data_IF_751186002573
#
_entry.id   IF_751186002573
#
_cell.length_a   1.000
_cell.length_b   1.000
_cell.length_c   1.000
_cell.angle_alpha   90.00
_cell.angle_beta   90.00
_cell.angle_gamma   90.00
#
_symmetry.space_group_name_H-M   'P 1'
#
loop_
_entity.id
_entity.type
_entity.pdbx_description
1 polymer ?
#
# COMPACT_ATOMS: atom_id res chain seq x y z
N UNK A 1 -16.76 8.62 -29.81
CA UNK A 1 -17.01 9.52 -30.09
C UNK A 1 -16.63 10.08 -31.29
N UNK A 2 -17.25 11.35 -32.52
CA UNK A 2 -16.76 11.65 -33.29
C UNK A 2 -16.44 13.04 -32.96
N UNK A 3 -15.49 14.16 -33.75
CA UNK A 3 -15.42 15.25 -33.64
C UNK A 3 -16.33 16.17 -34.04
N UNK A 4 -17.15 15.69 -35.16
CA UNK A 4 -18.23 16.25 -36.24
C UNK A 4 -19.43 15.31 -35.93
N UNK A 5 -20.68 16.12 -36.34
CA UNK A 5 -21.94 15.07 -36.43
C UNK A 5 -21.17 14.23 -37.70
N UNK A 6 -21.84 12.93 -37.97
CA UNK A 6 -21.91 11.78 -38.76
C UNK A 6 -23.04 12.74 -39.75
N UNK A 7 -22.19 12.79 -41.19
CA UNK A 7 -23.07 13.35 -42.34
C UNK A 7 -23.92 11.89 -42.84
N UNK A 8 -23.42 10.58 -42.56
CA UNK A 8 -23.79 9.32 -43.22
C UNK A 8 -23.76 7.78 -41.63
N UNK A 9 -24.22 6.96 -41.88
CA UNK A 9 -24.12 6.19 -40.62
C UNK A 9 -22.07 5.81 -41.02
N UNK A 10 -21.65 5.63 -39.74
CA UNK A 10 -20.47 5.70 -39.22
C UNK A 10 -20.15 4.26 -38.78
N UNK A 11 -19.17 3.77 -38.92
CA UNK A 11 -18.90 2.31 -38.33
C UNK A 11 -17.20 2.10 -37.68
N UNK A 12 -16.90 1.94 -36.66
CA UNK A 12 -16.06 1.41 -35.63
C UNK A 12 -15.89 -0.15 -35.27
N UNK A 13 -15.21 -0.77 -35.49
CA UNK A 13 -15.11 -2.04 -34.74
C UNK A 13 -13.83 -1.82 -33.39
N UNK A 14 -14.49 -2.65 -32.38
CA UNK A 14 -13.84 -2.68 -31.14
C UNK A 14 -13.25 -4.11 -31.63
N UNK A 15 -11.60 -4.30 -31.31
CA UNK A 15 -11.28 -5.80 -31.64
C UNK A 15 -10.53 -5.89 -30.31
N UNK A 16 -10.05 -7.08 -29.66
CA UNK A 16 -9.10 -7.80 -28.41
C UNK A 16 -7.97 -7.51 -28.93
N UNK A 17 -6.78 -6.41 -28.83
CA UNK A 17 -5.68 -6.73 -29.15
C UNK A 17 -4.55 -6.94 -28.24
N UNK A 18 -3.96 -7.96 -27.86
CA UNK A 18 -3.15 -8.75 -26.47
C UNK A 18 -2.05 -8.10 -26.53
N UNK A 19 -1.43 -7.68 -28.14
CA UNK A 19 -0.39 -7.33 -28.07
C UNK A 19 0.19 -5.83 -27.41
N UNK A 20 -1.18 -4.81 -27.19
CA UNK A 20 -0.93 -3.47 -26.86
C UNK A 20 -0.57 -4.08 -24.99
N UNK A 21 -1.16 -4.81 -24.67
CA UNK A 21 -0.32 -4.98 -23.39
C UNK A 21 1.27 -4.95 -22.70
N UNK A 22 2.07 -5.51 -24.15
CA UNK A 22 3.04 -5.70 -23.69
C UNK A 22 3.44 -3.92 -24.39
N UNK A 23 3.29 -3.52 -25.07
CA UNK A 23 3.61 -2.24 -25.10
C UNK A 23 3.24 -1.25 -24.23
N UNK A 24 1.71 -1.41 -23.62
CA UNK A 24 1.80 -0.36 -22.27
C UNK A 24 2.26 -0.84 -21.35
N UNK A 25 3.01 -1.60 -20.80
CA UNK A 25 4.07 -2.48 -19.41
C UNK A 25 4.93 -1.63 -20.14
N UNK A 26 5.86 -1.89 -21.62
CA UNK A 26 7.06 -1.41 -21.85
C UNK A 26 6.61 0.34 -21.52
N UNK A 27 6.17 1.41 -22.02
CA UNK A 27 5.88 2.81 -21.79
C UNK A 27 5.70 2.84 -20.82
N UNK A 28 4.91 2.56 -19.96
CA UNK A 28 4.10 2.82 -18.60
C UNK A 28 4.94 2.08 -17.00
N UNK A 29 5.95 1.42 -17.22
CA UNK A 29 6.76 0.86 -16.48
C UNK A 29 5.86 -0.30 -15.65
N UNK A 30 4.32 -0.71 -16.39
CA UNK A 30 3.46 -1.48 -15.17
C UNK A 30 4.10 -2.89 -15.60
N UNK A 31 3.65 -3.86 -14.93
CA UNK A 31 3.52 -5.50 -14.94
C UNK A 31 1.89 -6.13 -15.48
N UNK A 32 1.20 -5.38 -16.17
CA UNK A 32 -0.28 -5.93 -15.97
C UNK A 32 -0.10 -7.14 -16.91
N UNK A 33 -1.71 -8.10 -16.90
CA UNK A 33 -0.99 -9.01 -17.64
C UNK A 33 -2.35 -9.25 -18.59
N UNK A 34 -2.94 -9.75 -19.81
CA UNK A 34 -3.68 -9.88 -20.56
C UNK A 34 -4.70 -10.61 -20.18
N UNK A 35 -5.65 -10.24 -19.99
CA UNK A 35 -7.19 -10.33 -19.47
C UNK A 35 -7.81 -11.53 -20.47
N UNK A 36 -8.07 -12.85 -20.09
CA UNK A 36 -8.60 -14.16 -21.01
C UNK A 36 -9.69 -13.26 -22.24
N UNK A 37 -9.16 -13.90 -23.40
CA UNK A 37 -9.73 -12.76 -23.91
C UNK A 37 -11.69 -14.16 -24.29
N UNK A 38 -11.52 -15.04 -24.19
CA UNK A 38 -12.27 -16.12 -24.22
C UNK A 38 -13.98 -15.54 -22.54
N UNK A 39 -13.40 -14.32 -21.67
CA UNK A 39 -13.91 -14.38 -20.75
C UNK A 39 -14.49 -12.40 -21.39
N UNK A 40 -13.98 -11.84 -21.83
CA UNK A 40 -14.27 -10.82 -22.41
C UNK A 40 -15.27 -10.83 -24.16
N UNK A 41 -16.43 -10.57 -23.62
CA UNK A 41 -17.57 -10.73 -24.42
C UNK A 41 -17.93 -8.92 -24.90
N UNK A 42 -18.18 -8.74 -26.20
CA UNK A 42 -17.99 -7.82 -26.88
C UNK A 42 -19.70 -7.89 -27.90
N UNK A 43 -21.10 -7.05 -27.69
CA UNK A 43 -21.59 -6.77 -28.19
C UNK A 43 -21.83 -6.81 -29.70
N UNK A 44 -22.20 -7.23 -30.58
CA UNK A 44 -22.78 -6.83 -32.33
C UNK A 44 -21.27 -6.92 -32.81
N UNK A 45 -20.58 -8.12 -32.51
CA UNK A 45 -19.28 -8.28 -33.47
C UNK A 45 -18.30 -7.42 -33.14
N UNK A 46 -17.93 -6.68 -31.83
CA UNK A 46 -17.61 -5.71 -31.89
C UNK A 46 -17.86 -4.15 -31.96
N UNK A 47 -19.12 -3.92 -33.31
CA UNK A 47 -18.97 -3.09 -34.46
C UNK A 47 -19.95 -2.21 -33.55
N UNK A 48 -19.41 -0.67 -33.36
CA UNK A 48 -20.12 0.28 -32.80
C UNK A 48 -20.80 1.19 -34.28
N UNK A 49 -22.51 1.30 -34.24
CA UNK A 49 -22.48 2.32 -35.72
C UNK A 49 -23.29 3.40 -35.04
N UNK A 50 -22.58 4.46 -35.47
CA UNK A 50 -23.18 5.97 -35.38
C UNK A 50 -24.16 6.52 -36.15
N UNK A 51 -25.64 6.71 -35.75
CA UNK A 51 -25.90 7.42 -37.07
C UNK A 51 -26.24 8.56 -37.80
N UNK A 52 -26.73 8.66 -38.92
CA UNK A 52 -26.53 10.06 -39.53
C UNK A 52 -27.01 10.77 -38.46
N UNK A 53 -26.32 12.31 -38.52
CA UNK A 53 -26.87 13.12 -37.48
C UNK A 53 -26.19 13.30 -36.40
N UNK A 54 -25.68 11.77 -35.53
CA UNK A 54 -25.52 11.74 -34.15
C UNK A 54 -23.46 11.74 -34.34
N UNK A 55 -23.48 11.99 -32.73
CA UNK A 55 -21.88 12.43 -33.04
C UNK A 55 -21.37 10.95 -32.11
N UNK A 56 -22.19 9.98 -31.78
CA UNK A 56 -21.45 9.12 -30.54
C UNK A 56 -22.54 7.65 -30.59
N UNK A 57 -21.88 6.59 -30.25
CA UNK A 57 -23.28 5.32 -29.98
C UNK A 57 -22.27 4.60 -28.63
N UNK A 58 -23.25 4.05 -28.31
CA UNK A 58 -22.56 3.05 -26.71
C UNK A 58 -22.64 1.64 -27.57
N UNK A 59 -21.46 0.42 -26.82
CA UNK A 59 -21.23 -0.65 -27.08
C UNK A 59 -21.26 -1.52 -26.10
N UNK A 60 -21.92 -2.46 -25.47
CA UNK A 60 -21.73 -3.06 -24.21
C UNK A 60 -20.35 -4.20 -24.30
N UNK A 61 -19.72 -3.79 -23.45
CA UNK A 61 -18.66 -5.34 -23.26
C UNK A 61 -19.18 -5.87 -21.84
N UNK A 62 -18.90 -7.22 -22.36
CA UNK A 62 -19.22 -8.06 -20.57
C UNK A 62 -17.43 -8.60 -20.02
N UNK A 63 -17.20 -8.38 -18.95
CA UNK A 63 -16.74 -9.38 -18.40
C UNK A 63 -16.95 -10.06 -17.50
N UNK A 64 -17.19 -11.65 -17.79
CA UNK A 64 -17.33 -13.16 -17.12
C UNK A 64 -16.35 -13.49 -16.33
N UNK A 65 -15.15 -13.00 -15.54
CA UNK A 65 -14.58 -13.91 -15.21
C UNK A 65 -15.16 -14.95 -14.16
N UNK A 66 -15.07 -16.28 -13.66
CA UNK A 66 -14.70 -17.09 -12.40
C UNK A 66 -13.91 -16.44 -11.51
N UNK A 67 -14.08 -17.16 -9.98
CA UNK A 67 -12.90 -16.80 -9.25
C UNK A 67 -11.76 -17.83 -9.24
N UNK A 68 -11.82 -19.06 -10.32
CA UNK A 68 -10.41 -19.39 -10.63
C UNK A 68 -9.45 -18.76 -11.78
N UNK A 69 -10.48 -18.07 -12.33
CA UNK A 69 -9.80 -17.32 -13.65
C UNK A 69 -8.87 -16.21 -13.48
N UNK A 70 -9.15 -15.85 -12.62
CA UNK A 70 -8.48 -14.55 -12.22
C UNK A 70 -7.49 -14.71 -10.81
N UNK A 71 -6.02 -14.90 -10.96
CA UNK A 71 -4.78 -14.80 -9.81
C UNK A 71 -5.31 -13.37 -8.56
N UNK A 72 -4.69 -13.54 -7.29
CA UNK A 72 -4.75 -12.64 -6.50
C UNK A 72 -3.74 -11.71 -6.94
N UNK A 73 -4.34 -10.07 -6.83
CA UNK A 73 -3.01 -9.63 -7.16
C UNK A 73 -2.15 -9.49 -8.39
N UNK A 74 -3.11 -10.16 -9.45
CA UNK A 74 -2.42 -10.05 -10.63
C UNK A 74 -3.74 -8.60 -11.04
N UNK A 75 -3.23 -7.48 -11.53
CA UNK A 75 -3.59 -6.51 -12.66
C UNK A 75 -3.84 -7.15 -14.42
N UNK A 76 -5.49 -7.14 -14.65
CA UNK A 76 -5.33 -7.95 -15.94
C UNK A 76 -5.57 -6.26 -16.48
N UNK A 77 -5.49 -6.61 -17.93
CA UNK A 77 -5.68 -5.13 -18.72
C UNK A 77 -6.66 -6.36 -19.92
N UNK A 78 -7.99 -5.66 -20.69
CA UNK A 78 -8.84 -5.66 -21.48
C UNK A 78 -8.45 -5.18 -22.68
N UNK A 79 -7.64 -4.97 -23.76
CA UNK A 79 -6.93 -4.27 -24.61
C UNK A 79 -8.05 -3.93 -25.40
N UNK A 80 -8.77 -3.20 -25.69
CA UNK A 80 -9.76 -2.99 -26.93
C UNK A 80 -9.24 -2.05 -27.58
N UNK A 81 -8.80 -2.42 -29.25
CA UNK A 81 -8.52 -1.27 -30.53
C UNK A 81 -9.58 -1.00 -31.02
N UNK A 82 -9.58 0.33 -30.99
CA UNK A 82 -11.00 0.97 -31.91
C UNK A 82 -10.31 1.14 -33.31
N UNK A 83 -11.12 0.05 -34.83
CA UNK A 83 -10.58 0.22 -35.86
C UNK A 83 -11.77 0.82 -37.31
N UNK A 84 -11.43 2.16 -37.32
CA UNK A 84 -12.44 2.37 -38.48
C UNK A 84 -12.74 1.97 -39.53
N UNK A 85 -13.82 1.52 -39.75
CA UNK A 85 -14.80 0.74 -40.90
C UNK A 85 -15.17 1.47 -41.94
N UNK A 86 -15.61 2.17 -41.55
CA UNK A 86 -15.86 3.12 -42.70
C UNK A 86 -14.87 3.73 -43.28
N UNK A 87 -14.96 4.51 -44.43
CA UNK A 87 -13.94 4.80 -45.32
C UNK A 87 -13.89 6.64 -45.47
N UNK A 88 -13.04 7.24 -45.29
CA UNK A 88 -12.93 8.41 -44.92
C UNK A 88 -12.83 8.83 -42.90
N UNK A 89 -13.25 7.61 -42.28
CA UNK A 89 -12.79 7.96 -40.69
C UNK A 89 -11.77 7.51 -40.43
N UNK A 90 -10.92 8.53 -39.40
CA UNK A 90 -9.35 7.95 -39.21
C UNK A 90 -9.79 7.80 -37.51
N UNK A 91 -9.10 6.86 -36.58
CA UNK A 91 -8.94 6.80 -35.07
C UNK A 91 -8.13 7.35 -34.95
N UNK A 92 -7.57 8.43 -34.35
CA UNK A 92 -7.11 9.10 -33.76
C UNK A 92 -5.79 8.69 -32.67
N UNK A 93 -4.43 8.68 -32.47
CA UNK A 93 -3.75 7.64 -31.23
C UNK A 93 -4.57 8.13 -30.11
N UNK A 94 -4.44 8.72 -29.42
CA UNK A 94 -5.28 9.10 -28.51
C UNK A 94 -6.53 8.50 -28.36
N UNK A 95 -7.09 8.11 -28.91
CA UNK A 95 -8.16 7.17 -29.53
C UNK A 95 -8.93 5.81 -29.58
N UNK A 96 -7.66 5.25 -30.34
CA UNK A 96 -6.60 4.04 -30.35
C UNK A 96 -7.36 2.64 -29.67
N UNK A 97 -6.78 3.07 -28.64
CA UNK A 97 -7.04 2.03 -27.38
C UNK A 97 -8.27 2.61 -26.47
N UNK A 98 -8.98 1.28 -26.03
CA UNK A 98 -9.40 1.82 -24.60
C UNK A 98 -9.11 0.26 -23.66
N UNK A 99 -8.89 0.76 -22.79
CA UNK A 99 -8.25 -0.11 -21.66
C UNK A 99 -8.75 -0.34 -20.59
N UNK A 100 -9.35 -1.67 -20.24
CA UNK A 100 -10.17 -2.06 -18.65
C UNK A 100 -9.13 -2.69 -18.02
N UNK A 101 -8.67 -2.26 -16.56
CA UNK A 101 -7.94 -2.75 -15.47
C UNK A 101 -9.00 -3.35 -14.72
N UNK A 102 -8.62 -5.00 -14.54
CA UNK A 102 -9.59 -6.14 -14.19
C UNK A 102 -9.00 -6.48 -12.75
N UNK A 103 -9.23 -6.44 -11.13
CA UNK A 103 -8.25 -7.12 -10.47
C UNK A 103 -9.15 -8.24 -9.80
N UNK A 104 -8.75 -8.85 -9.38
CA UNK A 104 -9.84 -10.20 -8.44
C UNK A 104 -9.69 -9.22 -6.98
N UNK A 105 -10.25 -8.74 -6.34
CA UNK A 105 -10.41 -7.68 -4.95
C UNK A 105 -10.53 -8.56 -3.99
N UNK A 106 -9.49 -9.42 -2.59
CA UNK A 106 -10.35 -9.95 -1.91
C UNK A 106 -11.30 -9.67 -1.17
N UNK A 107 -12.17 -10.17 -0.16
CA UNK A 107 -13.18 -10.61 0.49
C UNK A 107 -12.82 -10.05 1.90
N UNK A 108 -11.61 -9.78 2.36
CA UNK A 108 -11.51 -9.62 3.89
C UNK A 108 -12.26 -8.17 4.49
N UNK A 109 -12.74 -8.79 5.18
CA UNK A 109 -13.43 -7.63 6.38
C UNK A 109 -12.36 -6.88 7.10
N UNK A 110 -11.33 -7.39 7.61
CA UNK A 110 -10.63 -7.02 8.45
C UNK A 110 -8.90 -7.61 7.89
N UNK A 111 -8.48 -6.54 7.69
CA UNK A 111 -7.17 -6.93 7.24
C UNK A 111 -5.69 -6.86 8.35
N UNK A 112 -4.59 -7.67 7.74
CA UNK A 112 -3.47 -7.58 8.46
C UNK A 112 -2.27 -6.80 8.21
N UNK A 113 -1.78 -6.26 8.61
CA UNK A 113 -0.81 -4.75 9.00
C UNK A 113 0.15 -5.67 9.95
N UNK A 114 1.62 -6.03 9.52
CA UNK A 114 3.40 -6.43 10.13
C UNK A 114 3.85 -5.44 9.95
N UNK A 115 4.04 -4.72 11.30
CA UNK A 115 5.40 -4.16 11.76
C UNK A 115 6.71 -4.99 11.51
N UNK A 116 7.61 -4.89 10.86
CA UNK A 116 8.63 -5.97 10.56
C UNK A 116 10.13 -5.14 11.22
N UNK A 117 10.23 -5.72 12.02
CA UNK A 117 11.51 -5.38 12.69
C UNK A 117 12.76 -5.68 11.75
N UNK A 118 13.51 -4.82 11.26
CA UNK A 118 14.05 -5.34 10.28
C UNK A 118 15.51 -5.64 10.87
N UNK A 119 16.03 -5.05 11.78
CA UNK A 119 17.22 -5.43 12.61
C UNK A 119 17.27 -7.14 12.37
N UNK A 120 15.88 -7.89 12.95
CA UNK A 120 16.10 -9.47 12.83
C UNK A 120 15.13 -9.81 11.96
N UNK A 121 14.21 -9.76 11.22
CA UNK A 121 13.68 -10.32 10.35
C UNK A 121 13.82 -9.78 9.04
N UNK A 122 13.86 -10.77 7.81
CA UNK A 122 13.67 -10.25 6.57
C UNK A 122 11.89 -10.26 6.14
N UNK A 123 11.67 -8.95 5.73
CA UNK A 123 10.44 -8.80 5.35
C UNK A 123 9.51 -9.53 4.17
N UNK A 124 10.30 -10.37 3.62
CA UNK A 124 10.01 -11.28 2.33
C UNK A 124 9.07 -12.53 3.05
N UNK A 125 9.40 -12.69 4.39
CA UNK A 125 8.88 -13.57 4.82
C UNK A 125 7.64 -13.33 4.78
N UNK A 126 6.45 -12.20 4.65
CA UNK A 126 5.58 -12.17 4.85
C UNK A 126 4.23 -13.11 3.40
N UNK A 127 5.16 -12.87 2.69
CA UNK A 127 4.30 -13.65 1.30
C UNK A 127 4.97 -15.17 1.30
N UNK A 128 5.12 -15.63 2.55
CA UNK A 128 4.77 -17.21 2.19
C UNK A 128 3.62 -17.95 3.53
N UNK A 129 2.72 -16.32 3.71
CA UNK A 129 1.57 -16.97 4.76
C UNK A 129 0.36 -16.51 3.72
N UNK A 130 -0.34 -17.39 2.98
CA UNK A 130 -1.37 -17.42 2.14
C UNK A 130 -2.15 -18.18 2.64
N UNK A 131 -3.75 -17.77 2.46
CA UNK A 131 -5.00 -18.49 3.15
C UNK A 131 -5.49 -19.47 1.71
N UNK A 132 -6.51 -20.33 2.50
CA UNK A 132 -6.50 -21.69 1.46
C UNK A 132 -7.09 -20.92 -0.46
N UNK A 133 -8.00 -20.06 -0.22
CA UNK A 133 -8.45 -19.16 -1.40
C UNK A 133 -6.98 -18.40 -2.28
N UNK A 134 -5.54 -18.62 -1.79
CA UNK A 134 -4.67 -18.14 -2.64
C UNK A 134 -4.45 -16.33 -2.18
N UNK A 135 -5.67 -15.97 -1.17
CA UNK A 135 -4.56 -14.40 -1.12
C UNK A 135 -3.49 -14.27 0.22
N UNK A 136 -2.78 -13.60 0.19
CA UNK A 136 -1.93 -13.18 1.03
C UNK A 136 -2.65 -13.09 2.37
N UNK A 137 -2.14 -13.52 3.87
CA UNK A 137 -2.44 -13.70 5.10
C UNK A 137 -2.36 -11.83 5.50
N UNK A 138 -1.61 -11.32 4.95
CA UNK A 138 -0.35 -9.92 5.32
C UNK A 138 -1.15 -9.03 4.38
N UNK A 139 -1.50 -7.74 4.66
CA UNK A 139 -2.19 -6.93 3.54
C UNK A 139 -1.21 -5.46 3.36
N UNK A 140 -0.69 -5.14 4.54
CA UNK A 140 0.67 -4.25 4.52
C UNK A 140 2.12 -4.69 5.41
N UNK A 141 2.85 -4.32 5.19
CA UNK A 141 4.51 -4.52 5.81
C UNK A 141 4.84 -3.40 6.04
N UNK A 142 4.90 -3.24 7.07
CA UNK A 142 5.95 -1.15 8.02
C UNK A 142 7.03 -2.04 8.13
N UNK A 143 8.36 -1.40 7.80
CA UNK A 143 9.38 -1.22 7.70
C UNK A 143 9.98 -0.54 8.81
N UNK A 144 10.43 -1.29 10.07
CA UNK A 144 10.62 -0.46 11.33
C UNK A 144 11.96 -0.48 11.34
N UNK A 145 12.96 0.57 11.44
CA UNK A 145 12.10 1.57 11.08
C UNK A 145 13.39 2.22 10.53
N UNK A 146 12.90 3.92 9.47
CA UNK A 146 13.55 4.69 9.46
C UNK A 146 13.50 5.83 10.35
N UNK A 147 15.19 6.76 10.43
CA UNK A 147 14.28 7.40 11.46
C UNK A 147 14.40 9.37 10.61
N UNK A 148 13.93 10.55 11.21
CA UNK A 148 13.81 11.61 11.01
C UNK A 148 15.43 12.36 12.19
N UNK A 149 15.85 12.58 11.73
CA UNK A 149 17.34 13.53 11.71
C UNK A 149 17.23 15.03 10.94
N UNK A 150 18.23 15.73 12.00
CA UNK A 150 18.90 16.60 11.73
C UNK A 150 20.22 16.56 11.11
N UNK A 151 20.41 17.39 9.87
CA UNK A 151 22.04 17.42 9.33
C UNK A 151 22.52 18.97 9.58
N UNK A 152 23.47 19.09 10.57
CA UNK A 152 23.32 20.13 10.90
C UNK A 152 24.75 20.84 9.68
N UNK A 153 25.04 19.86 8.81
CA UNK A 153 26.00 20.84 7.75
C UNK A 153 25.06 21.10 6.17
N UNK A 154 23.83 20.50 6.30
CA UNK A 154 23.28 20.91 5.42
C UNK A 154 21.87 21.82 5.97
N UNK A 155 22.44 21.94 7.19
CA UNK A 155 20.81 22.87 7.59
C UNK A 155 19.37 22.41 7.42
N UNK A 156 18.88 21.47 7.18
CA UNK A 156 17.62 20.50 6.69
C UNK A 156 17.51 19.48 7.67
N UNK A 157 16.36 18.95 7.91
CA UNK A 157 15.45 17.72 8.38
C UNK A 157 15.42 16.96 7.36
N UNK A 158 15.83 15.28 7.46
CA UNK A 158 15.74 14.34 6.56
C UNK A 158 15.54 13.02 6.89
N UNK A 159 14.88 11.88 6.41
CA UNK A 159 14.90 10.89 6.60
C UNK A 159 16.57 9.87 6.64
N UNK A 160 16.55 9.37 7.96
CA UNK A 160 17.61 8.86 8.21
C UNK A 160 18.10 7.45 8.05
N UNK A 161 18.35 6.64 7.02
CA UNK A 161 18.10 5.08 7.12
C UNK A 161 19.76 4.46 7.51
N UNK A 162 20.95 5.51 7.58
CA UNK A 162 22.25 5.00 8.20
C UNK A 162 22.22 4.83 9.45
N UNK A 163 21.51 4.90 10.51
CA UNK A 163 21.61 4.36 12.02
C UNK A 163 20.96 3.16 12.12
N UNK A 164 20.38 2.68 10.78
CA UNK A 164 19.75 1.31 10.56
C UNK A 164 20.42 1.35 9.60
N UNK A 165 21.58 0.26 9.16
CA UNK A 165 22.18 -0.20 8.30
C UNK A 165 21.08 -1.13 7.07
N UNK A 166 20.20 -1.82 7.94
CA UNK A 166 19.03 -2.65 7.40
C UNK A 166 17.79 -1.87 6.76
N UNK A 167 17.57 -0.68 7.14
CA UNK A 167 16.59 0.06 6.28
C UNK A 167 17.69 0.55 4.67
N UNK A 168 18.32 0.91 4.82
CA UNK A 168 19.11 1.47 4.10
C UNK A 168 19.67 -0.13 2.64
N UNK A 169 19.62 -0.99 3.29
CA UNK A 169 19.97 -2.54 2.62
C UNK A 169 18.83 -2.89 1.66
N UNK A 170 17.58 -2.53 2.50
CA UNK A 170 16.60 -3.16 2.21
C UNK A 170 15.65 -1.96 0.97
N UNK A 171 15.79 -0.50 1.10
CA UNK A 171 15.60 0.14 -0.06
C UNK A 171 16.62 -0.08 -1.17
N UNK A 172 17.67 0.53 -0.84
CA UNK A 172 18.57 0.03 -2.03
C UNK A 172 19.00 -1.27 -2.73
N UNK A 173 17.96 -2.39 -2.36
CA UNK A 173 17.95 -3.59 -3.01
C UNK A 173 16.11 -3.83 -2.94
N UNK A 174 15.61 -2.47 -3.13
CA UNK A 174 14.31 -2.77 -3.31
C UNK A 174 13.52 -3.39 -4.28
N UNK A 175 13.96 -3.90 -5.83
CA UNK A 175 13.49 -4.55 -6.51
C UNK A 175 13.76 -6.11 -5.86
N UNK A 176 14.29 -6.50 -5.32
CA UNK A 176 14.25 -7.74 -5.07
C UNK A 176 13.96 -8.22 -3.59
N UNK A 177 13.77 -7.25 -2.51
CA UNK A 177 13.62 -7.61 -1.11
C UNK A 177 12.41 -6.78 -0.76
N UNK A 178 12.05 -5.88 -1.91
CA UNK A 178 9.97 -5.22 -1.81
C UNK A 178 9.21 -5.51 -2.65
N UNK A 179 9.79 -5.82 -3.85
CA UNK A 179 8.79 -5.27 -4.70
C UNK A 179 7.99 -6.84 -5.08
N UNK A 180 8.25 -8.06 -4.39
CA UNK A 180 8.00 -9.28 -4.43
C UNK A 180 6.83 -8.71 -3.78
N UNK A 181 6.68 -8.87 -2.62
CA UNK A 181 5.94 -8.22 -1.70
C UNK A 181 4.83 -7.70 -2.14
N UNK A 182 4.59 -6.33 -3.15
CA UNK A 182 4.05 -5.79 -3.96
C UNK A 182 3.19 -6.16 -5.16
N UNK A 183 4.13 -7.27 -5.45
CA UNK A 183 3.52 -8.20 -6.62
C UNK A 183 2.60 -9.04 -6.03
N UNK A 184 2.67 -9.75 -4.54
CA UNK A 184 1.55 -10.35 -4.40
C UNK A 184 0.70 -9.55 -3.47
N UNK A 185 0.23 -8.33 -3.64
CA UNK A 185 -0.54 -7.13 -3.18
C UNK A 185 -0.48 -6.75 -1.54
N UNK A 186 0.63 -7.13 -1.28
CA UNK A 186 1.08 -6.68 0.19
C UNK A 186 1.57 -5.48 -0.06
N UNK A 187 1.08 -4.34 0.76
CA UNK A 187 1.55 -3.00 0.66
C UNK A 187 3.04 -2.30 1.17
N UNK A 188 3.79 -1.87 1.19
CA UNK A 188 5.35 -1.78 1.48
C UNK A 188 5.32 -0.78 2.02
N UNK A 189 5.36 -0.15 3.27
CA UNK A 189 5.36 1.62 4.17
C UNK A 189 6.85 1.53 5.21
N UNK A 190 7.34 2.61 4.78
CA UNK A 190 8.01 2.72 5.74
C UNK A 190 8.01 3.86 6.79
N UNK A 191 8.14 3.04 8.07
CA UNK A 191 7.88 3.96 9.48
C UNK A 191 9.10 4.62 9.69
N UNK A 192 8.74 6.16 9.99
CA UNK A 192 9.64 6.98 10.53
C UNK A 192 9.41 6.93 12.16
N UNK A 193 10.79 6.77 12.61
CA UNK A 193 10.92 7.14 13.90
C UNK A 193 11.87 8.04 14.69
N UNK A 194 11.33 8.71 15.75
CA UNK A 194 12.90 9.81 16.29
C UNK A 194 13.94 8.77 16.42
N UNK A 195 14.92 9.63 16.99
CA UNK A 195 16.46 9.08 17.09
C UNK A 195 17.36 9.66 17.88
N UNK A 196 16.88 9.88 18.97
CA UNK A 196 17.15 10.70 20.23
C UNK A 196 17.73 12.22 19.79
N UNK A 197 17.39 12.45 18.36
CA UNK A 197 17.83 13.70 17.59
C UNK A 197 16.86 14.65 18.40
N UNK A 198 17.33 16.77 17.71
CA UNK A 198 16.16 17.48 17.76
C UNK A 198 15.22 17.40 16.74
N UNK A 199 15.04 16.95 16.06
CA UNK A 199 14.34 17.04 14.78
C UNK A 199 12.79 15.76 15.83
N UNK A 200 11.55 15.81 14.93
CA UNK A 200 11.00 14.75 15.56
C UNK A 200 9.73 15.20 14.53
N UNK A 201 8.73 13.78 14.89
CA UNK A 201 7.28 13.88 14.02
C UNK A 201 6.57 15.29 14.49
N UNK A 202 6.01 15.65 15.62
CA UNK A 202 5.42 16.22 16.28
C UNK A 202 6.22 17.87 16.10
N UNK A 203 7.73 18.43 15.89
CA UNK A 203 8.07 19.38 16.06
C UNK A 203 8.66 19.98 14.63
N UNK A 204 8.36 20.14 13.42
CA UNK A 204 8.46 20.79 12.48
C UNK A 204 7.91 21.62 12.53
N UNK A 205 8.08 23.11 11.82
CA UNK A 205 7.48 24.05 11.76
C UNK A 205 6.30 23.60 10.06
N UNK A 206 5.37 24.56 9.80
CA UNK A 206 4.71 24.29 8.92
C UNK A 206 5.60 24.04 7.47
N UNK A 207 6.69 24.87 7.63
CA UNK A 207 7.36 25.05 6.35
C UNK A 207 8.34 23.68 6.43
N UNK A 208 8.72 23.36 7.87
CA UNK A 208 9.40 22.11 7.58
C UNK A 208 8.55 20.82 7.33
N UNK A 209 7.27 20.94 7.94
CA UNK A 209 6.20 19.55 7.71
C UNK A 209 6.17 19.29 6.21
N UNK A 210 6.37 20.44 5.19
CA UNK A 210 6.29 20.87 3.87
C UNK A 210 7.72 20.39 3.35
N UNK A 211 8.52 20.37 3.51
CA UNK A 211 10.11 20.06 3.08
C UNK A 211 10.40 18.56 3.18
N UNK A 212 9.94 18.23 4.35
CA UNK A 212 9.88 16.90 5.15
C UNK A 212 9.11 16.00 4.92
N UNK A 213 7.90 15.94 4.38
CA UNK A 213 6.69 15.80 3.77
C UNK A 213 6.88 15.12 2.29
N UNK A 214 7.45 16.52 0.90
CA UNK A 214 8.27 16.13 -0.13
C UNK A 214 9.13 15.38 -0.09
N UNK A 215 10.06 15.30 0.57
CA UNK A 215 11.23 14.04 0.89
C UNK A 215 10.72 12.72 1.08
N UNK A 216 9.78 12.49 2.09
CA UNK A 216 9.00 11.18 2.32
C UNK A 216 8.37 10.47 0.86
N UNK A 217 7.70 11.75 0.25
CA UNK A 217 7.28 11.05 -0.98
C UNK A 217 7.91 10.92 -2.51
N UNK A 218 9.19 11.56 -1.83
CA UNK A 218 10.53 11.47 -3.33
C UNK A 218 11.00 10.02 -2.70
N UNK A 219 10.94 9.32 -1.40
CA UNK A 219 11.20 8.36 -1.30
C UNK A 219 10.19 7.10 -1.46
N UNK A 220 9.26 7.39 -1.66
CA UNK A 220 8.20 6.55 -2.22
C UNK A 220 8.11 6.26 -3.48
N UNK A 221 8.45 7.33 -4.53
CA UNK A 221 8.91 6.96 -5.64
C UNK A 221 9.76 6.06 -6.24
N UNK A 222 11.04 6.89 -5.39
CA UNK A 222 12.40 6.03 -5.59
C UNK A 222 12.39 4.84 -5.43
N UNK A 223 12.02 4.14 -4.06
CA UNK A 223 12.06 2.64 -3.92
C UNK A 223 10.43 2.18 -3.90
N UNK A 224 9.41 2.59 -4.66
CA UNK A 224 8.28 2.25 -5.19
C UNK A 224 7.24 1.82 -3.79
N UNK A 225 7.38 2.65 -2.76
CA UNK A 225 6.55 2.23 -1.60
C UNK A 225 5.08 2.55 -1.82
N UNK A 226 4.40 1.48 -0.88
CA UNK A 226 2.79 2.19 -0.65
C UNK A 226 2.76 3.58 -0.05
N UNK A 227 3.78 3.97 0.95
CA UNK A 227 3.33 5.17 2.10
C UNK A 227 4.30 5.09 3.00
N UNK A 228 4.06 5.85 4.37
CA UNK A 228 4.91 6.29 4.74
C UNK A 228 3.82 5.95 6.48
N UNK A 229 4.66 5.57 6.87
CA UNK A 229 4.15 5.36 8.95
C UNK A 229 4.54 6.35 9.53
N UNK A 230 4.17 7.14 10.66
CA UNK A 230 4.51 7.36 11.63
C UNK A 230 4.33 6.82 13.33
N UNK A 231 5.62 6.74 13.92
CA UNK A 231 5.77 6.61 15.23
C UNK A 231 6.63 7.79 16.29
N UNK A 232 5.90 8.01 16.95
CA UNK A 232 6.11 9.39 18.17
C UNK A 232 7.26 9.05 19.18
N UNK A 233 7.87 8.83 19.04
CA UNK A 233 9.33 8.53 19.83
C UNK A 233 10.46 8.61 19.92
N UNK A 234 11.57 8.74 21.05
CA UNK A 234 12.38 9.23 21.23
C UNK A 234 12.90 10.16 20.50
N UNK A 235 12.24 11.23 20.55
CA UNK A 235 12.16 12.69 19.66
C UNK A 235 13.33 13.67 20.76
N UNK A 236 13.93 14.61 21.14
CA UNK A 236 14.12 15.30 22.06
C UNK A 236 13.55 16.61 21.73
N UNK A 237 12.81 16.98 20.74
CA UNK A 237 12.37 17.99 20.29
C UNK A 237 13.25 19.41 20.82
N UNK A 238 14.46 19.66 21.19
CA UNK A 238 15.40 20.80 21.00
C UNK A 238 15.82 21.45 19.98
N UNK A 239 15.04 21.23 18.78
CA UNK A 239 15.01 21.75 17.52
C UNK A 239 15.34 23.35 17.20
N UNK A 240 15.68 24.07 16.41
CA UNK A 240 15.12 25.76 16.49
C UNK A 240 15.41 25.99 15.71
N UNK A 241 14.84 27.58 14.72
CA UNK A 241 14.97 28.18 13.62
C UNK A 241 13.75 27.86 12.59
N UNK A 242 14.10 28.06 11.20
CA UNK A 242 13.40 27.86 10.41
C UNK A 242 12.72 26.33 10.41
N UNK A 243 13.28 25.46 10.55
CA UNK A 243 12.77 23.71 10.25
C UNK A 243 11.74 23.49 11.76
N UNK A 244 11.93 24.19 12.79
CA UNK A 244 11.33 23.46 14.22
C UNK A 244 10.00 24.53 14.56
N UNK A 245 9.24 24.02 15.07
CA UNK A 245 8.30 24.65 15.87
C UNK A 245 7.84 23.69 16.94
N UNK A 246 7.65 24.31 18.29
CA UNK A 246 7.12 23.69 19.54
C UNK A 246 6.68 22.24 19.18
N UNK A 247 6.80 21.16 20.11
CA UNK A 247 5.60 20.19 19.25
C UNK A 247 4.26 20.38 20.13
N UNK A 248 3.57 19.59 19.00
CA UNK A 248 2.19 19.68 19.00
C UNK A 248 1.67 18.70 18.20
N UNK A 249 0.79 18.15 18.71
CA UNK A 249 -0.13 17.27 17.46
C UNK A 249 -0.88 18.06 16.46
N UNK A 250 -0.80 19.35 16.51
CA UNK A 250 -1.12 20.00 15.49
C UNK A 250 -0.26 19.86 14.25
N UNK A 251 1.32 20.19 14.78
CA UNK A 251 2.64 19.77 14.15
C UNK A 251 2.49 18.51 13.76
N UNK A 252 2.67 17.75 14.46
CA UNK A 252 2.59 15.83 13.79
C UNK A 252 1.30 16.19 12.49
N UNK A 253 -0.16 16.55 13.08
CA UNK A 253 -1.02 16.61 12.08
C UNK A 253 -0.93 16.94 10.49
N UNK A 254 -0.17 18.59 10.81
CA UNK A 254 0.56 19.13 9.77
C UNK A 254 1.29 18.02 8.70
N UNK A 255 2.53 17.58 9.82
CA UNK A 255 3.51 16.62 8.64
C UNK A 255 2.27 15.63 8.22
N UNK A 256 1.57 14.82 8.64
CA UNK A 256 0.86 14.20 7.86
C UNK A 256 -0.08 13.71 6.92
N UNK A 257 -0.43 15.76 6.83
CA UNK A 257 -1.12 16.70 5.64
C UNK A 257 -0.60 16.93 4.91
N UNK A 258 0.90 17.09 4.94
CA UNK A 258 1.89 17.64 3.92
C UNK A 258 2.20 16.22 3.24
N UNK A 259 3.05 15.20 3.85
CA UNK A 259 3.51 13.93 3.37
C UNK A 259 2.20 13.48 2.22
N UNK A 260 1.07 13.47 2.89
CA UNK A 260 -0.23 12.98 1.82
C UNK A 260 -0.49 13.87 0.55
N UNK A 261 0.07 14.89 0.90
CA UNK A 261 -0.28 15.51 -0.37
C UNK A 261 0.36 15.36 -1.22
N UNK A 262 1.69 15.36 -0.72
CA UNK A 262 3.19 15.43 -1.71
C UNK A 262 3.31 14.22 -2.29
N UNK A 263 3.16 12.88 -1.54
CA UNK A 263 2.57 11.80 -1.68
C UNK A 263 1.64 11.21 -3.33
N UNK A 264 0.65 12.09 -2.92
CA UNK A 264 -0.74 12.33 -4.15
C UNK A 264 -0.81 12.59 -5.39
N UNK A 265 0.52 13.90 -5.22
CA UNK A 265 1.10 14.62 -6.37
C UNK A 265 2.50 14.08 -7.30
N UNK A 266 2.91 12.90 -6.49
CA UNK A 266 4.14 12.74 -7.04
C UNK A 266 4.51 11.20 -7.50
N UNK A 267 3.26 10.22 -6.89
CA UNK A 267 3.46 8.81 -6.75
C UNK A 267 2.03 8.79 -7.73
N UNK A 268 2.56 7.52 -8.86
CA UNK A 268 1.63 7.38 -9.84
C UNK A 268 0.50 6.32 -9.25
N UNK A 269 0.78 5.69 -8.25
CA UNK A 269 -0.04 4.67 -7.37
C UNK A 269 -0.65 5.25 -5.95
N UNK A 270 -1.58 4.38 -5.52
CA UNK A 270 -2.30 4.80 -4.13
C UNK A 270 -1.68 4.39 -3.19
N UNK A 271 -0.84 5.88 -2.19
CA UNK A 271 -0.12 5.76 -1.17
C UNK A 271 -0.97 6.18 -0.40
N UNK A 272 -0.57 5.33 1.11
CA UNK A 272 -0.85 5.44 2.81
C UNK A 272 0.03 6.48 3.73
N UNK A 273 -1.01 7.08 4.49
CA UNK A 273 -0.27 7.67 5.76
C UNK A 273 -0.88 6.64 6.82
N UNK A 274 0.01 5.84 7.24
CA UNK A 274 -0.44 4.64 8.29
C UNK A 274 0.30 5.44 9.95
N UNK A 275 -0.51 5.57 11.22
CA UNK A 275 -0.41 6.19 11.76
C UNK A 275 -0.11 4.75 13.18
N UNK A 276 0.88 5.16 14.16
CA UNK A 276 0.98 4.75 15.25
C UNK A 276 0.83 5.41 16.90
N UNK A 277 -0.29 4.77 17.20
CA UNK A 277 -0.62 5.67 18.46
C UNK A 277 0.48 5.91 19.96
N UNK A 278 1.24 6.39 19.77
CA UNK A 278 2.38 7.38 20.70
C UNK A 278 2.48 8.29 20.64
N UNK A 279 3.04 9.35 21.69
CA UNK A 279 3.42 10.21 21.52
C UNK A 279 2.27 11.43 21.62
N UNK A 280 2.71 12.44 20.57
CA UNK A 280 1.68 13.12 20.29
C UNK A 280 1.30 12.93 19.23
N UNK A 281 0.92 11.89 18.54
CA UNK A 281 -0.26 10.98 17.49
C UNK A 281 -0.94 9.94 18.57
N UNK A 282 -1.60 10.80 18.27
CA UNK A 282 -3.38 10.00 19.08
C UNK A 282 -4.42 10.15 18.45
N UNK A 283 -5.69 9.79 18.78
CA UNK A 283 -6.83 9.79 17.76
C UNK A 283 -7.64 11.00 18.23
N UNK A 284 -6.89 11.87 19.01
CA UNK A 284 -7.14 13.40 19.34
C UNK A 284 -6.30 14.04 18.04
N UNK A 285 -5.78 14.09 17.23
CA UNK A 285 -5.28 14.79 15.78
C UNK A 285 -6.10 15.96 15.37
N UNK A 286 -5.83 17.12 15.47
CA UNK A 286 -6.46 18.09 14.98
C UNK A 286 -6.84 18.16 13.89
N UNK A 287 -7.82 18.96 12.70
CA UNK A 287 -7.68 19.31 11.37
C UNK A 287 -6.46 20.26 10.87
N UNK A 288 -6.11 20.10 9.77
CA UNK A 288 -5.70 20.88 9.58
C UNK A 288 -5.97 22.29 8.73
N UNK A 289 -5.67 23.31 8.78
CA UNK A 289 -6.17 24.53 7.99
C UNK A 289 -5.09 25.16 6.92
N UNK A 290 -5.56 25.09 5.80
CA UNK A 290 -4.81 25.68 4.20
C UNK A 290 -5.42 26.44 3.78
N UNK A 291 -4.81 27.75 3.82
CA UNK A 291 -5.92 28.97 3.39
C UNK A 291 -7.35 29.06 3.65
N UNK A 292 -7.69 28.77 4.58
CA UNK A 292 -8.80 29.17 5.41
C UNK A 292 -9.78 27.60 5.12
N UNK A 293 -9.59 26.76 4.17
CA UNK A 293 -10.04 25.26 3.99
C UNK A 293 -9.43 24.36 5.75
N UNK A 294 -10.68 23.88 6.22
CA UNK A 294 -10.46 22.83 7.21
C UNK A 294 -10.27 21.50 6.04
N UNK A 295 -8.82 20.71 6.61
CA UNK A 295 -8.60 18.89 6.48
C UNK A 295 -8.70 18.41 7.21
N UNK A 296 -9.84 17.62 7.46
CA UNK A 296 -9.90 16.75 8.70
C UNK A 296 -9.23 15.35 8.18
N UNK A 297 -8.74 14.67 9.54
CA UNK A 297 -7.07 13.53 9.69
C UNK A 297 -7.69 12.77 8.90
N UNK A 298 -9.34 12.33 8.73
CA UNK A 298 -9.40 10.94 7.74
C UNK A 298 -9.45 11.49 6.22
N UNK A 299 -9.24 12.40 5.86
CA UNK A 299 -8.64 12.69 4.30
C UNK A 299 -7.13 12.88 3.89
N UNK A 300 -6.16 12.78 4.87
CA UNK A 300 -4.56 12.32 5.01
C UNK A 300 -4.08 10.92 6.10
N UNK A 301 -5.10 10.41 6.38
CA UNK A 301 -4.78 9.22 7.72
C UNK A 301 -5.33 8.19 6.97
N UNK A 302 -4.76 7.40 6.66
CA UNK A 302 -5.50 5.42 6.05
C UNK A 302 -6.00 4.60 6.77
N UNK A 303 -4.95 4.52 7.62
CA UNK A 303 -5.07 3.56 8.91
C UNK A 303 -4.43 3.96 10.48
N UNK A 304 -4.79 3.24 11.19
CA UNK A 304 -3.76 3.65 12.56
C UNK A 304 -4.10 2.26 13.26
N UNK A 305 -3.33 2.27 14.28
CA UNK A 305 -3.30 1.29 14.98
C UNK A 305 -2.66 1.90 17.08
N UNK A 306 -3.20 1.19 17.81
CA UNK A 306 -2.83 1.90 19.21
C UNK A 306 -1.74 0.95 19.45
N UNK A 307 -1.05 1.30 20.55
CA UNK A 307 -0.11 0.41 21.24
C UNK A 307 -0.13 -0.96 21.72
N UNK A 308 0.40 -1.80 21.90
CA UNK A 308 0.34 -3.36 22.17
C UNK A 308 -0.91 -3.18 23.10
N UNK A 309 -2.19 -4.45 23.12
CA UNK A 309 -2.83 -4.94 23.69
C UNK A 309 -4.15 -4.14 23.49
N UNK A 310 -3.96 -2.85 22.59
CA UNK A 310 -4.92 -1.64 23.05
C UNK A 310 -5.33 -1.85 21.09
N UNK A 311 -7.02 -1.58 21.64
CA UNK A 311 -8.07 -1.06 20.22
C UNK A 311 -7.77 -0.17 19.78
N UNK A 312 -7.55 0.91 18.57
CA UNK A 312 -7.35 1.99 17.82
C UNK A 312 -8.68 2.62 17.92
N UNK A 313 -8.56 3.83 18.59
CA UNK A 313 -9.79 4.74 18.36
C UNK A 313 -9.93 5.83 17.20
N UNK A 314 -10.82 6.04 16.10
CA UNK A 314 -10.69 6.74 15.20
C UNK A 314 -10.14 8.08 15.22
N UNK A 315 -9.44 8.79 14.09
CA UNK A 315 -9.00 10.02 13.87
C UNK A 315 -10.13 10.69 13.68
N UNK A 316 -10.70 11.84 13.87
CA UNK A 316 -11.75 13.03 13.15
C UNK A 316 -11.96 12.66 11.86
N UNK A 317 -13.07 12.35 11.37
CA UNK A 317 -13.91 11.43 9.90
C UNK A 317 -13.93 10.21 9.66
N UNK A 318 -12.97 9.56 10.86
CA UNK A 318 -12.76 7.66 10.21
C UNK A 318 -13.86 7.04 10.91
N UNK A 319 -14.04 6.17 9.97
CA UNK A 319 -14.54 5.00 10.63
C UNK A 319 -14.14 4.42 11.13
N UNK A 320 -14.04 2.86 12.20
CA UNK A 320 -13.62 2.12 12.78
C UNK A 320 -12.96 1.06 11.89
N UNK A 321 -13.26 0.77 10.56
CA UNK A 321 -12.54 0.22 9.02
C UNK A 321 -11.47 1.00 8.89
N UNK A 322 -10.76 1.89 9.10
CA UNK A 322 -10.00 2.75 9.02
C UNK A 322 -8.86 1.99 10.45
N UNK A 323 -9.33 1.03 11.64
CA UNK A 323 -8.93 1.24 12.85
C UNK A 323 -8.02 -0.33 12.83
N UNK A 324 -6.87 -0.55 13.87
CA UNK A 324 -6.80 -2.13 14.13
C UNK A 324 -7.64 -2.32 15.33
N UNK A 325 -8.33 -3.23 15.73
CA UNK A 325 -9.00 -3.86 16.71
C UNK A 325 -7.80 -4.26 17.88
N UNK A 326 -7.03 -4.78 17.24
CA UNK A 326 -5.39 -4.90 18.20
C UNK A 326 -4.33 -4.42 17.56
N UNK A 327 -3.90 -4.60 18.45
CA UNK A 327 -1.75 -4.80 18.34
C UNK A 327 -1.41 -5.69 18.88
N UNK A 328 -0.44 -6.66 18.62
CA UNK A 328 -0.38 -7.87 18.83
C UNK A 328 1.22 -8.28 18.60
N UNK A 329 2.14 -7.98 19.94
CA UNK A 329 3.60 -8.39 20.17
C UNK A 329 3.82 -10.05 19.99
N UNK A 330 4.39 -10.57 19.20
CA UNK A 330 4.70 -12.22 18.79
C UNK A 330 5.59 -12.50 19.53
N UNK A 331 6.76 -11.58 19.79
CA UNK A 331 7.92 -12.08 20.77
C UNK A 331 7.71 -12.18 21.85
N UNK A 332 6.52 -11.53 22.60
CA UNK A 332 6.17 -11.89 23.98
C UNK A 332 5.13 -12.86 24.28
N UNK A 333 5.21 -13.53 23.09
CA UNK A 333 3.56 -14.70 23.13
C UNK A 333 2.12 -14.40 23.16
N UNK A 334 2.31 -13.17 23.05
CA UNK A 334 0.35 -12.43 22.72
C UNK A 334 -0.02 -12.71 21.96
N UNK A 335 -1.03 -13.44 22.09
CA UNK A 335 -1.62 -14.26 21.19
C UNK A 335 -3.59 -13.39 21.10
N UNK A 336 -4.59 -14.22 20.21
CA UNK A 336 -5.87 -13.90 19.95
C UNK A 336 -6.49 -15.18 19.70
N UNK A 337 -7.75 -14.90 20.17
CA UNK A 337 -8.93 -16.23 19.65
C UNK A 337 -9.29 -15.83 18.43
N UNK A 338 -10.29 -17.18 18.11
CA UNK A 338 -10.75 -16.61 16.50
C UNK A 338 -11.99 -16.20 17.08
N UNK A 339 -12.43 -16.17 18.08
CA UNK A 339 -13.82 -15.45 18.74
C UNK A 339 -13.17 -14.06 18.81
N UNK A 340 -12.04 -13.96 19.61
CA UNK A 340 -11.88 -12.61 19.40
C UNK A 340 -11.89 -11.85 18.49
N UNK A 341 -11.15 -12.36 17.30
CA UNK A 341 -10.95 -11.58 16.09
C UNK A 341 -12.21 -11.66 15.49
N UNK A 342 -13.21 -12.31 15.26
CA UNK A 342 -14.41 -12.70 15.02
C UNK A 342 -15.10 -11.31 15.59
N UNK A 343 -15.16 -11.22 16.97
CA UNK A 343 -15.70 -10.18 17.71
C UNK A 343 -15.74 -8.71 17.11
N UNK A 344 -14.28 -8.41 16.89
CA UNK A 344 -13.53 -7.21 16.19
C UNK A 344 -13.89 -7.13 14.80
N UNK A 345 -13.92 -8.14 13.82
CA UNK A 345 -14.26 -7.75 12.63
C UNK A 345 -15.63 -7.63 12.55
N UNK A 346 -16.69 -8.23 13.40
CA UNK A 346 -18.31 -7.80 13.35
C UNK A 346 -18.66 -6.00 14.60
N UNK A 347 -17.45 -5.56 15.16
CA UNK A 347 -17.58 -4.48 15.61
C UNK A 347 -17.30 -3.39 14.92
N UNK A 348 -16.95 -3.70 13.90
CA UNK A 348 -16.37 -2.84 12.15
C UNK A 348 -14.84 -2.15 12.21
N UNK A 349 -13.89 -2.96 12.96
CA UNK A 349 -12.52 -3.20 12.94
C UNK A 349 -12.11 -3.50 11.71
N UNK A 350 -11.38 -2.74 10.81
CA UNK A 350 -10.87 -3.12 9.41
C UNK A 350 -9.18 -3.48 9.70
N UNK A 351 -8.47 -3.78 10.77
CA UNK A 351 -7.31 -4.13 10.94
C UNK A 351 -6.88 -5.03 11.73
N UNK A 352 -5.92 -5.68 11.95
CA UNK A 352 -5.19 -6.02 13.72
C UNK A 352 -3.82 -6.00 13.00
N UNK A 353 -2.90 -5.72 13.77
CA UNK A 353 -1.54 -5.02 13.68
C UNK A 353 -0.37 -6.10 14.40
N UNK A 354 0.49 -5.89 13.94
CA UNK A 354 1.30 -7.70 14.52
C UNK A 354 2.81 -6.70 14.22
N UNK A 355 3.57 -7.40 15.66
CA UNK A 355 5.16 -6.51 15.42
C UNK A 355 5.82 -8.19 16.29
N UNK A 356 6.87 -7.57 15.38
CA UNK A 356 8.17 -8.88 16.01
C UNK A 356 7.93 -9.78 14.98
N UNK A 357 7.27 -10.42 14.39
CA UNK A 357 6.83 -11.89 13.83
C UNK A 357 8.71 -11.92 13.12
N UNK A 358 9.20 -12.94 13.50
CA UNK A 358 10.12 -13.52 12.79
C UNK A 358 10.62 -15.28 13.03
N UNK A 359 9.93 -15.51 11.54
CA UNK A 359 9.89 -16.95 11.31
C UNK A 359 11.06 -17.88 10.93
N UNK A 360 11.69 -16.90 10.87
CA UNK A 360 13.68 -17.74 10.66
C UNK A 360 14.43 -17.42 11.65
N UNK A 361 14.52 -16.72 13.02
CA UNK A 361 14.93 -17.07 14.24
C UNK A 361 16.78 -16.48 14.01
N UNK A 362 16.95 -15.37 12.85
CA UNK A 362 18.28 -15.31 12.51
C UNK A 362 18.50 -13.96 13.10
N UNK A 363 17.62 -13.48 13.15
CA UNK A 363 17.70 -11.78 14.12
C UNK A 363 18.37 -12.29 15.65
N UNK A 364 18.12 -10.94 15.99
CA UNK A 364 18.26 -11.25 17.83
C UNK A 364 16.83 -11.78 18.55
N UNK A 365 15.88 -11.50 17.70
CA UNK A 365 14.83 -13.01 18.00
C UNK A 365 14.50 -13.78 18.23
N UNK A 366 13.92 -14.84 18.90
CA UNK A 366 14.10 -16.35 19.00
C UNK A 366 12.97 -16.46 17.90
N UNK A 367 13.02 -17.41 16.71
CA UNK A 367 11.97 -18.15 15.95
C UNK A 367 10.77 -18.19 16.53
N UNK A 368 9.44 -17.44 15.91
CA UNK A 368 8.33 -17.53 16.76
C UNK A 368 6.72 -18.54 15.53
N UNK A 369 7.79 -18.39 14.53
CA UNK A 369 7.01 -19.15 13.37
C UNK A 369 5.59 -19.72 14.03
N UNK A 370 6.29 -21.00 14.88
CA UNK A 370 5.15 -21.88 15.18
C UNK A 370 3.85 -21.29 15.89
N UNK A 371 4.27 -20.24 17.09
CA UNK A 371 3.05 -19.07 17.41
C UNK A 371 2.79 -18.50 16.67
N UNK A 372 3.55 -17.71 15.96
CA UNK A 372 2.81 -16.67 15.41
C UNK A 372 1.94 -17.25 13.81
N UNK A 373 2.06 -18.82 13.40
CA UNK A 373 0.86 -19.42 12.32
C UNK A 373 0.03 -19.94 13.39
N UNK A 374 -0.26 -19.90 14.60
CA UNK A 374 -1.53 -20.45 14.94
C UNK A 374 -1.75 -19.10 15.25
N UNK A 375 -1.16 -18.18 15.63
CA UNK A 375 -2.37 -16.77 15.51
C UNK A 375 -2.95 -16.26 14.48
N UNK A 376 -2.27 -16.27 13.30
CA UNK A 376 -2.71 -16.07 12.03
C UNK A 376 -3.67 -17.24 11.46
N UNK A 377 -4.05 -18.23 12.32
CA UNK A 377 -4.73 -19.60 11.63
C UNK A 377 -5.94 -18.75 12.77
N UNK A 378 -5.65 -18.25 13.76
CA UNK A 378 -7.15 -18.25 14.53
C UNK A 378 -7.93 -16.90 13.86
N UNK A 379 -7.04 -15.74 13.65
CA UNK A 379 -7.62 -14.61 12.76
C UNK A 379 -8.17 -15.30 11.09
N UNK A 380 -7.59 -16.26 10.83
CA UNK A 380 -7.95 -16.49 9.62
C UNK A 380 -9.17 -17.19 9.52
N UNK A 381 -9.49 -18.07 10.76
CA UNK A 381 -10.56 -19.46 11.25
C UNK A 381 -12.05 -17.87 11.70
N UNK A 382 -11.63 -17.08 12.44
CA UNK A 382 -12.45 -16.37 12.81
C UNK A 382 -12.82 -15.18 11.82
N UNK A 383 -12.36 -15.02 11.09
CA UNK A 383 -12.82 -13.74 10.40
C UNK A 383 -12.88 -14.13 8.54
N UNK A 384 -12.10 -15.14 7.90
CA UNK A 384 -12.32 -15.64 6.97
C UNK A 384 -12.71 -17.00 6.49
N UNK A 385 -13.24 -17.99 7.81
CA UNK A 385 -13.68 -19.10 7.57
C UNK A 385 -12.62 -19.94 6.92
N UNK A 386 -11.19 -19.88 6.65
CA UNK A 386 -10.28 -20.02 6.14
C UNK A 386 -9.14 -20.71 7.44
N UNK A 387 -8.09 -21.36 6.62
CA UNK A 387 -6.56 -21.55 7.22
C UNK A 387 -5.87 -21.02 6.79
N UNK A 388 -4.61 -20.71 7.43
CA UNK A 388 -3.39 -20.29 6.49
C UNK A 388 -2.22 -21.25 6.24
N UNK A 389 -2.36 -21.56 5.11
CA UNK A 389 -1.58 -22.52 4.62
C UNK A 389 -0.07 -22.54 5.43
N UNK A 390 0.53 -24.07 5.47
CA UNK A 390 2.04 -24.06 5.92
C UNK A 390 3.12 -23.45 5.30
N UNK A 391 3.54 -22.22 5.52
CA UNK A 391 4.92 -21.62 4.88
C UNK A 391 5.82 -22.95 4.20
N UNK A 392 5.82 -22.93 3.45
CA UNK A 392 6.81 -23.81 2.68
C UNK A 392 8.06 -23.39 2.95
N UNK A 393 8.94 -21.70 3.03
CA UNK A 393 10.05 -21.92 3.00
C UNK A 393 10.39 -20.36 3.74
N UNK A 394 11.26 -19.87 4.27
CA UNK A 394 11.88 -18.67 4.71
C UNK A 394 12.79 -18.21 4.27
N UNK A 395 12.64 -16.60 4.97
CA UNK A 395 13.78 -15.71 3.80
C UNK A 395 14.82 -15.38 5.09
N UNK A 396 16.12 -15.42 5.06
CA UNK A 396 17.01 -15.39 6.20
C UNK A 396 17.53 -13.92 6.33
N UNK A 397 17.32 -13.34 7.08
CA UNK A 397 18.56 -12.32 7.25
C UNK A 397 20.22 -12.51 7.93
N UNK A 398 21.08 -12.54 6.90
CA UNK A 398 22.32 -13.14 7.03
C UNK A 398 23.35 -12.58 7.97
N UNK A 399 22.91 -10.68 8.26
CA UNK A 399 23.69 -9.93 9.17
C UNK A 399 23.45 -8.62 8.64
N UNK A 400 23.90 -7.86 9.38
CA UNK A 400 23.54 -6.64 9.45
C UNK A 400 23.80 -5.80 7.58
N UNK A 401 22.47 -5.05 7.72
CA UNK A 401 22.35 -4.67 6.06
C UNK A 401 22.26 -6.29 4.92
N UNK A 402 22.05 -6.79 5.85
CA UNK A 402 22.28 -8.23 4.38
C UNK A 402 21.15 -9.08 4.98
N UNK A 403 20.02 -9.25 3.51
CA UNK A 403 18.89 -9.91 3.33
C UNK A 403 19.24 -11.04 2.33
N UNK A 404 18.82 -12.25 2.44
CA UNK A 404 18.59 -13.52 1.07
C UNK A 404 17.51 -13.16 0.88
N UNK A 405 17.43 -12.96 -0.20
CA UNK A 405 16.12 -12.80 -1.25
C UNK A 405 16.05 -14.28 -1.69
N UNK A 406 16.64 -15.62 -1.91
CA UNK A 406 16.22 -16.67 -1.83
C UNK A 406 15.59 -17.29 -0.77
N UNK A 407 14.74 -18.40 -1.26
CA UNK A 407 13.83 -18.96 -0.04
C UNK A 407 14.22 -19.95 0.51
N UNK A 408 14.62 -20.38 1.21
CA UNK A 408 15.14 -21.84 1.83
C UNK A 408 13.98 -22.67 2.76
N UNK A 409 13.75 -23.65 1.89
CA UNK A 409 13.35 -24.48 2.39
C UNK A 409 12.77 -24.88 4.06
N UNK A 410 11.80 -24.97 4.41
CA UNK A 410 11.44 -25.10 5.86
C UNK A 410 11.13 -26.75 5.78
N UNK A 411 12.20 -27.58 7.01
CA UNK A 411 12.94 -28.63 6.76
C UNK A 411 11.90 -29.26 8.08
#
# INVERSE_FOLDING_TARGET
TLEKTATAETKVKLVFDERHVDEYNFDHATEYVVFPEKLCTIANDGVITIPAGETSAQIEVTLSPSASDLEYVTTYMVPLQAVAQTEGIVVKDEAEYVDFLVSRIGSKKIRNICYFEVNDCNPLNAIEYILEDGQPFFDAVVLFAGNINWDASKQKVYMNANPNPNVQALLDNSEELLQPLRKKGIKVLLDILGNHDQAGIAGLSDWGCEQFGKELAQICLDYKLDGIGFDDEYSSYSGSGKWFAGPSSQQAARLCYETKKAMKELCPWETWVHLYYLGYIQSSLPSVFIDGVEHKPSEFIDNVCADYGGAARPVNGMGLSGCAGNSIQLNYGNSISSESAKALMNQGYGWIMWFAFDPSGTGTVSNNRSHSLKQFRNVAQGCYEQNVLDPKNVYNKIGEGQYDPAPHPIN
#
